data_IF_001854870665
#
_entry.id   IF_001854870665
#
_cell.length_a   1.000
_cell.length_b   1.000
_cell.length_c   1.000
_cell.angle_alpha   90.00
_cell.angle_beta   90.00
_cell.angle_gamma   90.00
#
_symmetry.space_group_name_H-M   'P 1'
#
loop_
_entity.id
_entity.type
_entity.pdbx_description
1 polymer ?
#
# COMPACT_ATOMS: atom_id res chain seq x y z
N UNK A 1 0.89 4.51 30.20
CA UNK A 1 -0.05 5.08 29.13
C UNK A 1 0.63 5.10 28.37
N UNK A 2 1.07 3.73 27.19
CA UNK A 2 1.30 4.21 25.66
C UNK A 2 0.53 5.03 25.17
N UNK A 3 0.89 5.55 24.10
CA UNK A 3 -0.10 6.42 23.13
C UNK A 3 0.04 5.90 22.14
N UNK A 4 -1.48 5.78 21.20
CA UNK A 4 -1.42 4.82 20.05
C UNK A 4 -0.51 4.78 19.14
N UNK A 5 0.54 5.84 18.91
CA UNK A 5 1.35 6.20 17.85
C UNK A 5 2.81 5.43 18.34
N UNK A 6 2.74 5.13 20.05
CA UNK A 6 4.01 3.89 20.55
C UNK A 6 3.31 2.92 20.23
N UNK A 7 2.37 2.43 20.21
CA UNK A 7 1.86 1.23 20.00
C UNK A 7 1.77 0.75 18.59
N UNK A 8 1.68 1.62 17.21
CA UNK A 8 1.34 1.37 15.99
C UNK A 8 3.27 1.17 15.36
N UNK A 9 4.06 2.38 16.13
CA UNK A 9 5.44 1.75 16.26
C UNK A 9 5.87 0.89 16.42
N UNK A 10 5.62 0.19 17.38
CA UNK A 10 6.03 -1.11 17.47
C UNK A 10 5.53 -2.74 16.86
N UNK A 11 4.20 -2.26 16.04
CA UNK A 11 3.82 -2.90 15.64
C UNK A 11 3.85 -3.08 13.64
N UNK A 12 4.36 -2.11 13.99
CA UNK A 12 5.21 -1.38 12.29
C UNK A 12 6.38 -1.95 12.53
N UNK A 13 7.29 -1.80 13.65
CA UNK A 13 8.59 -2.83 13.40
C UNK A 13 8.83 -4.26 13.85
N UNK A 14 7.35 -4.80 14.20
CA UNK A 14 7.42 -6.19 14.31
C UNK A 14 6.83 -6.97 12.52
N UNK A 15 5.92 -6.42 11.77
CA UNK A 15 5.40 -6.92 10.83
C UNK A 15 5.55 -5.86 9.65
N UNK A 16 6.47 -5.27 8.96
CA UNK A 16 7.50 -4.32 8.52
C UNK A 16 8.96 -5.15 8.69
N UNK A 17 8.67 -6.24 7.22
CA UNK A 17 10.85 -6.34 7.35
C UNK A 17 12.08 -5.33 7.45
N UNK A 18 12.73 -5.62 7.81
CA UNK A 18 13.88 -4.61 7.88
C UNK A 18 13.80 -4.10 7.05
N UNK A 19 14.10 -4.45 5.55
CA UNK A 19 14.66 -4.04 4.71
C UNK A 19 13.68 -2.88 3.92
N UNK A 20 12.10 -3.42 4.03
CA UNK A 20 11.12 -2.08 3.52
C UNK A 20 11.10 -1.22 5.21
N UNK A 21 11.44 -1.21 6.03
CA UNK A 21 11.48 -0.65 7.08
C UNK A 21 12.55 0.85 6.63
N UNK A 22 13.76 0.40 6.11
CA UNK A 22 14.86 1.33 5.77
C UNK A 22 14.48 1.76 4.26
N UNK A 23 13.82 1.10 3.48
CA UNK A 23 13.22 1.68 2.10
C UNK A 23 12.01 2.40 2.78
N UNK A 24 11.24 2.92 3.45
CA UNK A 24 10.24 3.16 4.04
C UNK A 24 11.20 4.81 4.66
N UNK A 25 12.25 4.60 5.59
CA UNK A 25 12.64 5.64 5.84
C UNK A 25 13.27 6.04 4.97
N UNK A 26 14.00 5.87 4.00
CA UNK A 26 14.80 6.57 2.93
C UNK A 26 13.49 7.38 2.42
N UNK A 27 12.23 6.76 2.06
CA UNK A 27 11.30 7.46 1.73
C UNK A 27 10.71 8.87 2.52
N UNK A 28 10.91 8.61 3.42
CA UNK A 28 10.73 9.68 5.04
C UNK A 28 11.69 10.90 5.02
N UNK A 29 12.21 10.60 4.64
CA UNK A 29 13.77 11.87 4.82
C UNK A 29 13.74 12.24 3.24
N UNK A 30 13.34 11.97 1.87
CA UNK A 30 13.57 12.69 0.54
C UNK A 30 12.48 12.92 0.55
N UNK A 31 11.15 12.31 0.72
CA UNK A 31 9.81 12.96 -0.17
C UNK A 31 9.00 13.85 0.41
N UNK A 32 8.58 14.58 0.33
CA UNK A 32 7.33 15.80 1.05
C UNK A 32 6.29 14.56 0.75
N UNK A 33 5.69 14.30 2.12
CA UNK A 33 5.00 13.07 2.72
C UNK A 33 3.64 14.02 2.39
N UNK A 34 3.34 14.78 1.99
CA UNK A 34 1.84 16.11 1.75
C UNK A 34 1.95 15.70 0.22
N UNK A 35 3.03 15.16 -0.61
CA UNK A 35 2.63 15.48 -1.98
C UNK A 35 2.57 14.07 -2.67
N UNK A 36 2.75 12.36 -1.68
CA UNK A 36 2.50 11.58 -2.05
C UNK A 36 1.39 10.54 -1.14
N UNK A 37 1.04 9.66 -1.41
CA UNK A 37 0.13 9.23 -0.70
C UNK A 37 0.36 7.73 -1.14
N UNK A 38 0.64 6.63 0.36
CA UNK A 38 0.39 5.09 0.45
C UNK A 38 -0.38 4.14 -0.40
N UNK A 39 -0.65 3.22 -0.96
CA UNK A 39 -1.52 2.79 -1.60
C UNK A 39 -1.66 1.34 -1.37
N UNK A 40 -1.91 0.21 -2.17
CA UNK A 40 -1.48 -0.91 -2.41
C UNK A 40 -1.37 -1.65 -1.16
N UNK A 41 -0.22 -2.75 -1.01
CA UNK A 41 -0.31 -3.59 -0.21
C UNK A 41 0.20 -2.82 1.24
N UNK A 42 0.76 -1.65 1.46
CA UNK A 42 1.24 -1.31 2.35
C UNK A 42 0.28 -0.37 3.14
N UNK A 43 -1.16 0.47 2.18
CA UNK A 43 -2.26 1.02 2.46
C UNK A 43 -3.26 -0.42 3.46
N UNK A 44 -3.38 -1.15 2.87
CA UNK A 44 -3.94 -2.61 3.32
C UNK A 44 -3.34 -2.70 5.18
N UNK A 45 -2.12 -2.80 4.46
CA UNK A 45 -1.43 -3.19 6.14
C UNK A 45 -1.90 -2.12 7.14
N UNK A 46 -2.12 -0.73 6.72
CA UNK A 46 -2.12 0.40 7.59
C UNK A 46 -3.76 0.21 8.06
N UNK A 47 -4.84 0.23 7.14
CA UNK A 47 -6.34 0.10 7.55
C UNK A 47 -6.77 -1.22 8.16
N UNK A 48 -5.44 -2.58 8.17
CA UNK A 48 -6.31 -3.77 8.44
C UNK A 48 -4.91 -3.95 10.04
N UNK A 49 -4.12 -3.15 10.26
CA UNK A 49 -3.14 -4.01 11.25
C UNK A 49 -3.68 -4.04 12.72
N UNK A 50 -4.75 -3.14 12.93
CA UNK A 50 -5.18 -3.46 13.96
C UNK A 50 -6.58 -4.31 14.44
N UNK A 51 -6.29 -5.36 13.22
CA UNK A 51 -7.42 -6.47 13.02
C UNK A 51 -7.00 -7.83 12.35
N UNK A 52 -5.56 -7.71 12.32
CA UNK A 52 -5.24 -8.65 11.40
C UNK A 52 -3.46 -8.81 11.16
N UNK A 53 -2.35 -9.63 11.54
CA UNK A 53 -0.91 -9.22 11.46
C UNK A 53 -0.92 -9.52 10.00
N UNK A 54 -0.48 -8.69 9.38
CA UNK A 54 -0.45 -8.33 7.99
C UNK A 54 0.97 -7.84 7.70
N UNK A 55 1.72 -8.72 7.01
CA UNK A 55 3.16 -8.28 6.23
C UNK A 55 3.37 -7.34 5.38
N UNK A 56 4.07 -6.48 5.03
CA UNK A 56 4.47 -5.36 4.22
C UNK A 56 5.31 -5.78 3.38
N UNK A 57 5.08 -6.51 2.20
CA UNK A 57 6.15 -7.18 1.12
C UNK A 57 6.54 -6.12 -0.01
N UNK A 58 5.69 -5.26 -0.43
CA UNK A 58 5.61 -4.14 -1.63
C UNK A 58 5.28 -2.95 -1.07
N UNK A 59 6.22 -1.81 -1.58
CA UNK A 59 5.93 -0.48 -1.22
C UNK A 59 5.23 0.05 -2.64
N UNK A 60 4.07 0.49 -2.13
CA UNK A 60 3.09 1.34 -3.51
C UNK A 60 2.87 2.58 -3.42
N UNK A 61 3.30 4.09 -3.98
CA UNK A 61 2.73 5.19 -4.05
C UNK A 61 2.81 5.70 -4.85
N UNK A 62 1.06 6.78 -4.61
CA UNK A 62 0.79 7.47 -5.60
C UNK A 62 1.37 8.92 -5.51
N UNK A 63 1.52 9.56 -6.56
CA UNK A 63 1.93 11.35 -6.86
C UNK A 63 1.15 11.81 -8.04
N UNK A 64 0.95 13.04 -7.77
CA UNK A 64 0.50 13.93 -8.78
C UNK A 64 1.42 14.35 -9.77
N UNK A 65 2.47 15.17 -9.13
CA UNK A 65 3.48 15.86 -9.55
C UNK A 65 4.50 14.76 -10.33
N UNK A 66 5.24 14.66 -11.11
CA UNK A 66 6.66 14.14 -11.34
C UNK A 66 7.83 14.51 -10.95
N UNK A 67 7.49 15.77 -10.28
CA UNK A 67 8.78 16.96 -10.03
C UNK A 67 9.01 16.36 -7.95
N UNK A 68 7.95 15.76 -7.40
CA UNK A 68 7.95 15.52 -6.29
C UNK A 68 8.53 14.33 -6.33
N UNK A 69 9.20 13.75 -7.20
CA UNK A 69 10.10 12.34 -6.62
C UNK A 69 11.29 12.91 -7.35
N UNK A 70 11.82 13.88 -7.70
CA UNK A 70 13.20 14.22 -8.35
C UNK A 70 13.93 13.85 -7.09
N UNK A 71 14.09 13.81 -5.36
CA UNK A 71 15.26 13.32 -4.69
C UNK A 71 15.29 11.88 -4.88
N UNK A 72 14.20 10.78 -5.24
CA UNK A 72 14.18 9.67 -5.61
C UNK A 72 14.85 9.65 -6.52
N UNK A 73 14.47 9.89 -7.74
CA UNK A 73 15.18 10.14 -8.90
C UNK A 73 16.75 9.87 -9.18
N UNK A 74 17.15 11.48 -8.49
CA UNK A 74 18.55 11.57 -8.20
C UNK A 74 19.83 11.34 -7.61
N UNK A 75 19.05 10.33 -6.16
CA UNK A 75 19.60 9.20 -5.38
C UNK A 75 19.77 8.07 -6.00
N UNK A 76 18.52 7.60 -5.98
CA UNK A 76 18.43 5.96 -5.74
C UNK A 76 17.88 5.49 -7.22
N UNK A 77 17.58 6.66 -7.94
CA UNK A 77 17.05 6.24 -9.67
C UNK A 77 15.87 5.55 -9.77
N UNK A 78 15.43 6.28 -10.77
CA UNK A 78 14.05 5.70 -11.27
C UNK A 78 14.13 5.23 -12.74
N UNK A 79 13.53 4.10 -12.64
CA UNK A 79 13.27 3.04 -14.01
C UNK A 79 11.73 3.35 -14.44
N UNK A 80 11.44 3.84 -15.79
CA UNK A 80 9.86 3.78 -16.16
C UNK A 80 9.45 2.10 -17.24
N UNK A 81 8.42 1.45 -16.42
CA UNK A 81 7.69 0.89 -17.57
C UNK A 81 6.45 0.57 -17.54
N UNK A 82 5.96 0.45 -18.51
CA UNK A 82 4.95 0.16 -19.25
C UNK A 82 3.66 -0.82 -18.23
N UNK A 83 3.05 -0.11 -17.98
CA UNK A 83 2.06 -0.97 -16.89
C UNK A 83 0.68 -1.11 -18.06
N UNK A 84 0.48 -2.60 -18.24
CA UNK A 84 -0.44 -2.96 -18.79
C UNK A 84 -2.06 -3.37 -17.78
N UNK A 85 -1.16 -2.98 -16.05
CA UNK A 85 -2.21 -3.08 -15.31
C UNK A 85 -2.94 -1.80 -15.15
N UNK A 86 -4.06 -1.73 -14.78
CA UNK A 86 -4.99 -0.80 -14.74
C UNK A 86 -5.25 0.20 -15.29
N UNK A 87 -6.66 0.52 -16.05
CA UNK A 87 -7.14 0.77 -17.36
C UNK A 87 -7.24 1.88 -17.20
N UNK A 88 -6.43 2.88 -16.75
CA UNK A 88 -6.18 4.25 -16.06
C UNK A 88 -5.26 4.76 -16.87
N UNK A 89 -5.56 5.47 -18.42
CA UNK A 89 -4.78 6.42 -19.25
C UNK A 89 -3.54 6.64 -19.02
N UNK A 90 -2.54 6.60 -18.72
CA UNK A 90 -1.14 6.66 -18.58
C UNK A 90 -0.71 5.24 -17.86
N UNK A 91 -0.46 4.69 -19.10
CA UNK A 91 0.33 3.02 -18.52
C UNK A 91 1.62 2.70 -18.10
N UNK A 92 1.83 3.76 -17.18
CA UNK A 92 3.47 3.60 -16.66
C UNK A 92 3.06 3.95 -15.28
N UNK A 93 4.56 3.23 -14.80
CA UNK A 93 4.75 2.78 -13.58
C UNK A 93 5.96 3.47 -13.30
N UNK A 94 6.56 4.22 -12.16
CA UNK A 94 7.75 4.58 -12.02
C UNK A 94 8.14 3.34 -11.09
N UNK A 95 9.74 2.80 -10.79
CA UNK A 95 10.02 1.98 -10.34
C UNK A 95 11.11 2.55 -9.55
N UNK A 96 11.37 2.84 -7.90
CA UNK A 96 12.94 2.29 -7.53
C UNK A 96 13.19 1.32 -6.68
N UNK A 97 14.81 0.79 -6.71
CA UNK A 97 15.29 -0.05 -6.11
C UNK A 97 15.99 0.33 -5.29
N UNK A 98 16.14 0.17 -3.98
CA UNK A 98 16.73 0.13 -2.67
C UNK A 98 17.55 -0.61 -2.12
N UNK A 99 18.40 -0.85 -1.89
CA UNK A 99 19.23 -2.06 -1.86
C UNK A 99 19.69 -2.09 -0.24
N UNK A 100 19.48 -2.74 0.49
CA UNK A 100 19.64 -3.21 2.16
C UNK A 100 19.79 -4.58 2.07
N UNK A 101 21.16 -4.55 2.81
CA UNK A 101 21.75 -6.16 3.13
C UNK A 101 21.85 -7.23 2.00
N UNK A 102 22.43 -6.19 0.30
CA UNK A 102 21.96 -7.67 -0.55
C UNK A 102 20.33 -8.23 -1.21
N UNK A 103 19.63 -7.44 -0.30
CA UNK A 103 18.72 -7.91 -1.10
C UNK A 103 17.94 -5.68 -1.74
N UNK A 104 17.01 -6.36 -2.66
CA UNK A 104 16.14 -5.20 -2.96
C UNK A 104 14.89 -4.94 -2.80
N UNK A 105 14.98 -3.98 -2.22
CA UNK A 105 13.05 -3.26 -2.19
C UNK A 105 12.82 -2.38 -3.08
N UNK A 106 11.49 -2.87 -3.93
CA UNK A 106 11.23 -2.13 -4.73
C UNK A 106 9.71 -0.68 -4.84
N UNK A 107 9.89 -0.10 -5.00
CA UNK A 107 9.17 1.01 -4.90
C UNK A 107 8.12 1.34 -5.81
N UNK A 108 7.33 1.26 -6.15
CA UNK A 108 6.11 1.30 -7.32
C UNK A 108 5.39 3.04 -6.80
N UNK A 109 5.57 3.94 -8.35
CA UNK A 109 5.53 4.92 -8.29
C UNK A 109 4.27 5.11 -9.30
N UNK A 110 3.15 5.45 -8.88
CA UNK A 110 1.71 5.40 -9.78
C UNK A 110 1.11 7.08 -9.96
N UNK A 111 1.34 7.33 -11.42
CA UNK A 111 0.42 9.03 -10.95
C UNK A 111 -1.21 8.69 -11.19
N UNK A 112 -1.53 9.24 -10.33
CA UNK A 112 -2.64 9.84 -9.40
C UNK A 112 -3.17 11.06 -9.87
N UNK A 113 -4.49 11.34 -9.90
CA UNK A 113 -5.33 12.75 -9.15
C UNK A 113 -5.54 12.27 -7.76
N UNK A 114 -5.14 13.03 -6.69
CA UNK A 114 -5.73 12.94 -5.31
C UNK A 114 -6.81 13.24 -5.24
N UNK A 115 -7.53 14.35 -5.78
CA UNK A 115 -9.35 14.66 -5.72
C UNK A 115 -9.87 13.53 -5.89
N UNK A 116 -9.54 12.59 -7.08
CA UNK A 116 -10.30 11.23 -7.43
C UNK A 116 -10.11 10.32 -6.46
N UNK A 117 -9.13 9.96 -4.96
CA UNK A 117 -8.97 8.80 -4.33
C UNK A 117 -9.29 9.63 -3.08
N UNK A 118 -9.98 8.62 -2.41
CA UNK A 118 -10.27 8.69 -0.65
C UNK A 118 -9.32 8.61 0.07
N UNK A 119 -8.47 9.90 0.59
CA UNK A 119 -7.38 9.56 1.51
C UNK A 119 -7.37 10.21 3.10
N UNK A 120 -6.56 9.63 3.86
CA UNK A 120 -6.50 9.92 4.94
C UNK A 120 -5.42 9.50 5.91
N UNK A 121 -4.95 10.06 6.66
CA UNK A 121 -3.84 10.14 7.24
C UNK A 121 -3.87 9.35 8.73
N UNK A 122 -2.35 8.21 8.75
CA UNK A 122 -2.30 7.78 9.48
C UNK A 122 -0.80 7.59 10.24
N UNK A 123 0.01 7.11 11.43
CA UNK A 123 0.82 6.79 11.61
C UNK A 123 1.65 5.71 10.81
N UNK A 124 2.74 5.39 10.64
CA UNK A 124 3.82 4.84 9.90
C UNK A 124 4.74 4.74 9.97
N UNK A 125 5.66 3.83 11.55
CA UNK A 125 7.07 4.36 11.67
C UNK A 125 7.11 5.26 12.03
N UNK A 126 6.35 5.45 12.93
CA UNK A 126 6.34 7.04 13.51
C UNK A 126 6.57 8.22 13.30
N UNK A 127 5.94 8.67 11.56
CA UNK A 127 5.90 9.19 10.67
C UNK A 127 3.87 9.34 10.27
N UNK A 128 3.48 10.71 10.50
CA UNK A 128 2.11 10.57 9.69
C UNK A 128 2.09 10.61 8.07
N UNK A 129 1.51 9.46 7.62
CA UNK A 129 1.64 9.41 6.37
C UNK A 129 0.04 9.72 5.91
N UNK A 130 0.21 10.03 4.71
CA UNK A 130 -1.35 9.51 3.71
C UNK A 130 -1.32 8.43 3.37
N UNK A 131 -2.51 7.88 3.02
CA UNK A 131 -3.01 6.36 2.55
C UNK A 131 -4.32 6.93 2.03
N UNK A 132 -4.33 5.32 1.33
CA UNK A 132 -6.03 5.44 0.93
C UNK A 132 -6.39 4.86 1.92
N UNK A 133 -7.93 5.16 1.79
CA UNK A 133 -8.76 4.82 3.25
C UNK A 133 -8.94 3.49 3.10
N UNK A 134 -9.39 3.14 4.13
CA UNK A 134 -10.30 1.60 4.17
C UNK A 134 -11.28 1.15 3.31
N UNK A 135 -12.45 2.19 2.80
CA UNK A 135 -13.56 2.30 2.06
C UNK A 135 -13.05 2.01 0.55
N UNK A 136 -11.86 3.14 -0.05
CA UNK A 136 -11.60 3.01 -0.79
C UNK A 136 -10.64 1.50 -1.31
N UNK A 137 -9.37 1.40 -0.76
CA UNK A 137 -9.29 -0.09 -0.60
C UNK A 137 -10.10 -1.49 -0.48
N UNK A 138 -11.11 -1.14 -0.11
CA UNK A 138 -12.35 -2.23 0.03
C UNK A 138 -12.91 -2.50 -0.95
N UNK A 139 -13.42 -1.31 -1.83
CA UNK A 139 -13.82 -1.11 -2.79
C UNK A 139 -13.53 -1.54 -3.93
N UNK A 140 -11.76 -1.30 -4.12
CA UNK A 140 -10.58 -1.26 -5.22
C UNK A 140 -10.61 -2.96 -5.18
N UNK A 141 -10.21 -3.89 -3.70
CA UNK A 141 -9.78 -4.90 -3.94
C UNK A 141 -11.83 -5.65 -4.74
N UNK A 142 -12.79 -5.39 -4.09
CA UNK A 142 -13.84 -6.09 -4.12
C UNK A 142 -14.43 -5.90 -5.95
N UNK A 143 -13.73 -5.02 -6.64
CA UNK A 143 -13.68 -4.34 -7.62
C UNK A 143 -12.81 -5.03 -8.89
N UNK A 144 -11.61 -4.92 -8.15
CA UNK A 144 -10.63 -5.87 -9.16
C UNK A 144 -11.33 -7.14 -9.40
N UNK A 145 -11.70 -7.90 -8.68
CA UNK A 145 -12.07 -9.45 -8.70
C UNK A 145 -12.27 -9.45 -10.12
N UNK A 146 -13.83 -9.03 -10.51
CA UNK A 146 -14.53 -9.35 -11.63
C UNK A 146 -13.17 -9.24 -13.26
N UNK A 147 -12.61 -7.99 -12.72
CA UNK A 147 -11.66 -7.67 -13.64
C UNK A 147 -10.35 -8.58 -14.02
N UNK A 148 -9.43 -8.79 -12.95
CA UNK A 148 -8.79 -10.07 -13.17
C UNK A 148 -8.97 -11.94 -13.45
N UNK A 149 -10.72 -11.93 -13.41
CA UNK A 149 -11.55 -12.85 -14.13
C UNK A 149 -11.50 -13.27 -15.28
N UNK A 150 -11.89 -11.77 -15.67
CA UNK A 150 -11.84 -11.19 -17.41
C UNK A 150 -10.47 -11.81 -17.85
N UNK A 151 -10.35 -12.81 -19.33
CA UNK A 151 -9.71 -13.81 -19.90
C UNK A 151 -8.20 -12.97 -20.17
N UNK A 152 -7.92 -12.06 -20.24
CA UNK A 152 -7.21 -10.65 -20.65
C UNK A 152 -5.68 -11.07 -20.44
N UNK A 153 -5.14 -11.92 -19.42
CA UNK A 153 -4.30 -11.87 -18.40
C UNK A 153 -3.39 -12.97 -18.34
N UNK A 154 -3.76 -14.32 -18.99
CA UNK A 154 -3.33 -15.64 -18.48
C UNK A 154 -3.74 -16.22 -17.69
N UNK A 155 -3.91 -17.45 -17.94
CA UNK A 155 -4.22 -18.30 -16.87
C UNK A 155 -3.84 -18.58 -15.46
N UNK A 156 -2.08 -18.73 -15.31
CA UNK A 156 -1.27 -18.95 -13.89
C UNK A 156 -1.08 -17.72 -13.22
N UNK A 157 -1.44 -16.21 -14.11
CA UNK A 157 -1.01 -14.96 -13.76
C UNK A 157 -2.44 -14.55 -12.82
N UNK A 158 -3.56 -14.56 -13.71
CA UNK A 158 -5.11 -14.43 -13.25
C UNK A 158 -5.39 -15.34 -11.80
N UNK A 159 -5.02 -16.67 -11.77
CA UNK A 159 -4.82 -16.81 -10.29
C UNK A 159 -4.62 -16.67 -9.04
N UNK A 160 -2.88 -15.78 -9.45
CA UNK A 160 -2.44 -15.51 -8.43
C UNK A 160 -3.12 -14.80 -7.96
N UNK A 161 -3.14 -13.42 -9.05
CA UNK A 161 -3.86 -12.32 -8.27
C UNK A 161 -5.06 -11.69 -7.96
N UNK A 162 -6.54 -13.03 -8.55
CA UNK A 162 -7.60 -13.38 -8.24
C UNK A 162 -7.12 -13.56 -6.74
N UNK A 163 -6.53 -14.49 -6.18
CA UNK A 163 -5.98 -14.90 -5.19
C UNK A 163 -5.54 -13.61 -4.11
N UNK A 164 -4.60 -13.11 -4.51
CA UNK A 164 -4.39 -11.96 -3.77
C UNK A 164 -5.74 -10.72 -3.46
N UNK A 165 -6.50 -10.89 -4.06
CA UNK A 165 -7.36 -9.43 -4.12
C UNK A 165 -8.44 -10.04 -3.47
N UNK A 166 -8.72 -11.65 -3.90
CA UNK A 166 -9.86 -12.25 -2.68
C UNK A 166 -9.62 -12.29 -1.61
N UNK A 167 -8.42 -12.44 -0.68
CA UNK A 167 -8.12 -12.45 0.87
C UNK A 167 -8.40 -11.05 0.95
N UNK A 168 -7.73 -10.33 0.54
CA UNK A 168 -8.01 -8.82 1.05
C UNK A 168 -9.37 -8.72 1.19
N UNK A 169 -9.88 -8.63 0.14
CA UNK A 169 -11.60 -8.43 -0.16
C UNK A 169 -12.44 -9.16 1.35
N UNK A 170 -11.87 -10.48 1.42
CA UNK A 170 -12.23 -11.59 2.26
C UNK A 170 -12.11 -10.50 4.07
N UNK A 171 -10.96 -9.97 4.01
CA UNK A 171 -10.83 -9.42 5.36
C UNK A 171 -11.34 -7.36 5.67
N UNK A 172 -11.66 -7.13 4.81
CA UNK A 172 -12.35 -6.08 4.50
C UNK A 172 -14.15 -6.34 5.04
N UNK A 173 -14.12 -7.07 4.44
CA UNK A 173 -15.56 -7.57 4.26
C UNK A 173 -16.24 -8.32 5.58
N UNK A 174 -15.22 -9.09 6.40
CA UNK A 174 -15.09 -9.27 7.66
C UNK A 174 -14.88 -8.60 9.10
N UNK A 175 -14.33 -7.12 8.45
CA UNK A 175 -14.13 -6.35 9.73
C UNK A 175 -15.40 -5.62 9.41
N UNK A 176 -16.18 -5.16 8.28
CA UNK A 176 -17.69 -4.67 8.32
C UNK A 176 -18.28 -5.62 9.27
N UNK A 177 -18.20 -6.47 8.52
CA UNK A 177 -19.06 -8.14 9.41
C UNK A 177 -19.59 -7.54 10.79
N UNK A 178 -18.11 -7.70 11.08
CA UNK A 178 -18.09 -7.77 13.03
C UNK A 178 -18.64 -6.71 13.83
N UNK A 179 -18.11 -5.93 12.71
CA UNK A 179 -18.36 -4.11 13.22
C UNK A 179 -20.13 -4.00 13.17
N UNK A 180 -20.49 -4.47 12.04
CA UNK A 180 -22.05 -4.32 12.13
C UNK A 180 -23.01 -5.41 13.53
N UNK A 181 -22.30 -6.50 13.43
CA UNK A 181 -22.33 -7.32 14.84
C UNK A 181 -22.32 -6.90 15.89
N UNK A 182 -21.52 -5.52 15.91
CA UNK A 182 -20.76 -5.38 17.19
C UNK A 182 -19.96 -6.93 18.05
N UNK A 183 -19.16 -7.19 17.14
CA UNK A 183 -18.50 -8.50 17.18
C UNK A 183 -16.96 -7.99 17.05
N UNK A 184 -16.20 -6.75 16.81
CA UNK A 184 -15.09 -6.27 16.52
C UNK A 184 -14.05 -7.17 17.62
N UNK A 185 -14.91 -7.37 18.80
CA UNK A 185 -13.54 -7.18 19.76
C UNK A 185 -13.23 -8.65 19.73
N UNK A 186 -13.47 -9.38 19.19
CA UNK A 186 -13.26 -10.65 18.73
C UNK A 186 -11.93 -11.36 18.18
N UNK A 187 -11.73 -9.86 17.43
CA UNK A 187 -10.43 -10.32 16.57
C UNK A 187 -9.24 -9.55 17.50
N UNK A 188 -9.51 -8.81 18.62
CA UNK A 188 -8.82 -8.59 19.70
C UNK A 188 -8.39 -9.36 20.66
N UNK A 189 -7.67 -10.48 20.34
CA UNK A 189 -7.00 -11.35 21.39
C UNK A 189 -5.58 -11.78 21.07
#
# INVERSE_FOLDING_TARGET
METEEKTFLKEDEKNIFYEQQQALQNIFDKLDLSKIAFVGGIADYINLRSYYDMPVNDIDIIYENEEDLLPIQEQDGITRYFSRFYNINVGEVLVSEFFVNNKNVHTDYYKRIFSKIQLTQSPLLGRMVWHATFNEMKEFHNTQLPEVTSAAMGHKYEWKRLYKHSKKASLYNNVCYLEEKQLLQTLKK
#
